data_IF_448963903030
#
_entry.id   IF_448963903030
#
_cell.length_a   1.000
_cell.length_b   1.000
_cell.length_c   1.000
_cell.angle_alpha   90.00
_cell.angle_beta   90.00
_cell.angle_gamma   90.00
#
_symmetry.space_group_name_H-M   'P 1'
#
loop_
_entity.id
_entity.type
_entity.pdbx_description
1 polymer ?
#
# COMPACT_ATOMS: atom_id res chain seq x y z
N UNK A 1 -66.61 -17.71 -70.24
CA UNK A 1 -68.11 -18.12 -69.10
C UNK A 1 -66.73 -18.52 -67.78
N UNK A 2 -67.07 -17.45 -67.14
CA UNK A 2 -66.22 -17.52 -65.43
C UNK A 2 -66.87 -18.36 -64.47
N UNK A 3 -66.61 -18.38 -62.98
CA UNK A 3 -66.47 -17.04 -62.57
C UNK A 3 -65.27 -17.07 -61.32
N UNK A 4 -65.01 -15.71 -60.87
CA UNK A 4 -64.30 -15.77 -59.55
C UNK A 4 -64.47 -16.41 -58.40
N UNK A 5 -63.00 -16.42 -57.80
CA UNK A 5 -63.04 -16.46 -56.24
C UNK A 5 -61.27 -16.15 -56.23
N UNK A 6 -61.54 -15.44 -54.76
CA UNK A 6 -61.57 -15.08 -53.62
C UNK A 6 -60.22 -14.91 -53.09
N UNK A 7 -60.40 -13.18 -52.68
CA UNK A 7 -59.18 -13.05 -51.87
C UNK A 7 -59.31 -12.70 -50.21
N UNK A 8 -58.50 -13.70 -49.85
CA UNK A 8 -58.65 -13.86 -48.35
C UNK A 8 -57.38 -12.91 -48.02
N UNK A 9 -57.49 -11.47 -47.14
CA UNK A 9 -56.56 -11.01 -46.44
C UNK A 9 -56.73 -11.56 -45.17
N UNK A 10 -55.20 -11.81 -44.96
CA UNK A 10 -54.41 -12.51 -43.54
C UNK A 10 -54.25 -11.29 -43.13
N UNK A 11 -54.89 -10.68 -42.03
CA UNK A 11 -54.41 -9.18 -41.22
C UNK A 11 -53.32 -10.18 -40.45
N UNK A 12 -51.80 -9.50 -40.14
CA UNK A 12 -50.86 -9.57 -39.53
C UNK A 12 -50.81 -8.82 -38.34
N UNK A 13 -50.77 -9.68 -37.35
CA UNK A 13 -51.13 -9.32 -35.95
C UNK A 13 -49.62 -8.69 -35.37
N UNK A 14 -49.57 -7.63 -35.22
CA UNK A 14 -48.50 -6.83 -34.73
C UNK A 14 -47.56 -7.37 -33.53
N UNK A 15 -46.28 -8.10 -33.33
CA UNK A 15 -45.54 -8.59 -32.59
C UNK A 15 -45.27 -7.98 -31.67
N UNK A 16 -45.80 -6.71 -30.58
CA UNK A 16 -45.62 -6.15 -29.25
C UNK A 16 -45.25 -7.57 -28.26
N UNK A 17 -43.73 -7.75 -28.31
CA UNK A 17 -42.85 -8.39 -27.76
C UNK A 17 -41.83 -7.93 -27.35
N UNK A 18 -41.02 -7.08 -27.14
CA UNK A 18 -39.51 -6.79 -27.64
C UNK A 18 -38.97 -5.36 -26.16
N UNK A 19 -40.40 -4.89 -26.04
CA UNK A 19 -40.04 -3.51 -24.97
C UNK A 19 -39.79 -4.02 -23.79
N UNK A 20 -40.43 -5.22 -23.17
CA UNK A 20 -39.84 -5.55 -21.71
C UNK A 20 -38.89 -5.81 -21.21
N UNK A 21 -38.54 -6.39 -21.65
CA UNK A 21 -36.96 -7.34 -21.48
C UNK A 21 -36.20 -6.29 -21.37
N UNK A 22 -35.75 -5.02 -22.17
CA UNK A 22 -34.57 -4.57 -22.15
C UNK A 22 -34.76 -3.26 -20.79
N UNK A 23 -36.29 -2.60 -20.28
CA UNK A 23 -36.91 -2.06 -19.24
C UNK A 23 -36.50 -2.56 -18.30
N UNK A 24 -36.21 -3.97 -17.88
CA UNK A 24 -36.24 -4.71 -17.04
C UNK A 24 -34.62 -4.92 -16.15
N UNK A 25 -34.08 -5.23 -17.63
CA UNK A 25 -32.46 -5.47 -17.71
C UNK A 25 -31.69 -3.56 -17.33
N UNK A 26 -32.36 -2.50 -17.54
CA UNK A 26 -31.61 -1.44 -17.20
C UNK A 26 -32.20 -1.22 -15.56
N UNK A 27 -33.48 -1.27 -15.01
CA UNK A 27 -33.84 -1.32 -13.51
C UNK A 27 -33.05 -1.66 -12.51
N UNK A 28 -32.07 -3.35 -13.02
CA UNK A 28 -31.45 -3.77 -12.23
C UNK A 28 -29.90 -3.25 -12.37
N UNK A 29 -29.28 -2.81 -13.38
CA UNK A 29 -28.66 -2.46 -13.06
C UNK A 29 -28.20 -1.10 -12.27
N UNK A 30 -29.43 -0.30 -12.58
CA UNK A 30 -29.51 1.23 -11.76
C UNK A 30 -29.94 0.93 -10.87
N UNK A 31 -30.95 -0.34 -9.83
CA UNK A 31 -30.70 -0.80 -8.51
C UNK A 31 -29.43 -1.08 -7.82
N UNK A 32 -28.84 -1.76 -8.50
CA UNK A 32 -27.38 -2.50 -8.26
C UNK A 32 -26.56 -1.13 -7.78
N UNK A 33 -26.06 -0.09 -8.59
CA UNK A 33 -25.43 1.36 -8.20
C UNK A 33 -26.23 2.15 -7.15
N UNK A 34 -26.92 2.06 -7.16
CA UNK A 34 -27.97 2.69 -6.26
C UNK A 34 -27.68 1.83 -4.70
N UNK A 35 -27.70 0.74 -4.87
CA UNK A 35 -27.89 -0.13 -3.62
C UNK A 35 -25.93 -0.25 -3.03
N UNK A 36 -25.50 -0.23 -4.03
CA UNK A 36 -23.79 0.50 -3.67
C UNK A 36 -23.67 1.72 -3.32
N UNK A 37 -23.87 2.46 -3.52
CA UNK A 37 -23.58 4.15 -3.16
C UNK A 37 -24.35 4.19 -1.46
N UNK A 38 -25.95 3.45 -1.32
CA UNK A 38 -26.74 3.90 0.14
C UNK A 38 -25.47 3.08 1.02
N UNK A 39 -24.80 1.36 0.57
CA UNK A 39 -24.35 0.74 1.72
C UNK A 39 -23.18 1.40 2.38
N UNK A 40 -22.10 2.72 2.50
CA UNK A 40 -22.13 2.93 3.25
C UNK A 40 -20.87 2.03 3.24
N UNK A 41 -20.19 1.20 2.26
CA UNK A 41 -19.04 0.58 2.26
C UNK A 41 -18.07 1.80 1.52
N UNK A 42 -17.44 2.36 3.11
CA UNK A 42 -15.86 3.21 2.88
C UNK A 42 -15.33 2.37 2.09
N UNK A 43 -15.01 2.46 0.74
CA UNK A 43 -13.83 2.08 0.30
C UNK A 43 -13.14 2.50 0.76
N UNK A 44 -11.98 1.49 1.30
CA UNK A 44 -10.50 1.74 2.18
C UNK A 44 -10.05 2.58 0.94
N UNK A 45 -9.64 3.88 2.23
CA UNK A 45 -8.59 4.60 1.40
C UNK A 45 -7.44 4.31 0.95
N UNK A 46 -7.24 4.05 -0.29
CA UNK A 46 -5.93 3.87 -0.95
C UNK A 46 -5.02 4.65 -1.22
N UNK A 47 -5.53 6.01 -0.75
CA UNK A 47 -4.37 6.66 -0.44
C UNK A 47 -3.08 6.34 0.04
N UNK A 48 -1.78 6.77 -0.59
CA UNK A 48 -0.59 6.22 -0.06
C UNK A 48 -0.80 7.00 1.38
N UNK A 49 0.09 6.26 2.36
CA UNK A 49 -0.29 6.78 3.42
C UNK A 49 1.38 8.08 3.88
N UNK A 50 1.08 9.40 3.46
CA UNK A 50 2.44 9.76 3.12
C UNK A 50 2.29 10.46 4.74
N UNK A 51 3.43 9.88 5.25
CA UNK A 51 3.71 9.88 6.48
C UNK A 51 4.26 11.62 6.71
N UNK A 52 3.49 11.92 7.77
CA UNK A 52 4.00 13.71 7.67
C UNK A 52 5.92 13.87 7.68
N UNK A 53 6.24 14.33 6.78
CA UNK A 53 8.08 14.41 6.96
C UNK A 53 7.80 15.96 7.52
N UNK A 54 8.96 16.01 8.90
CA UNK A 54 8.90 17.44 9.68
C UNK A 54 9.22 17.97 8.54
N UNK A 55 8.51 19.43 8.70
CA UNK A 55 9.25 20.44 8.25
C UNK A 55 11.04 20.28 8.75
N UNK A 56 11.82 19.61 7.60
CA UNK A 56 13.19 19.53 8.01
C UNK A 56 13.62 18.28 7.37
N UNK A 57 14.60 18.26 6.73
CA UNK A 57 15.16 16.67 6.18
C UNK A 57 15.80 16.07 7.89
N UNK A 58 14.83 15.22 8.14
CA UNK A 58 15.19 14.06 8.46
C UNK A 58 16.93 13.11 8.25
N UNK A 59 17.71 13.70 9.20
CA UNK A 59 19.07 12.91 8.97
C UNK A 59 18.97 11.50 8.95
N UNK A 60 19.30 10.38 8.71
CA UNK A 60 20.00 8.90 9.18
C UNK A 60 20.95 8.47 8.65
N UNK A 61 21.50 7.90 9.42
CA UNK A 61 22.19 6.68 9.34
C UNK A 61 21.97 5.59 9.41
N UNK A 62 22.25 4.34 8.26
CA UNK A 62 22.12 3.28 8.01
C UNK A 62 23.35 2.49 8.55
N UNK A 63 23.49 1.46 9.30
CA UNK A 63 24.22 0.67 9.61
C UNK A 63 24.19 -1.04 9.49
N UNK A 64 24.79 -1.90 8.91
CA UNK A 64 24.67 -3.41 8.43
C UNK A 64 24.98 -3.85 9.98
N UNK A 65 24.36 -4.19 11.01
CA UNK A 65 24.94 -5.14 12.06
C UNK A 65 24.67 -6.41 11.87
N UNK A 66 23.67 -6.89 10.98
CA UNK A 66 23.63 -8.71 10.99
C UNK A 66 24.86 -9.28 9.56
N UNK A 67 25.39 -8.24 9.16
CA UNK A 67 26.21 -8.81 7.98
C UNK A 67 25.50 -9.00 6.76
N UNK A 68 24.06 -8.81 6.67
CA UNK A 68 23.89 -9.25 5.22
C UNK A 68 24.04 -7.93 4.06
N UNK A 69 24.62 -9.03 3.07
CA UNK A 69 25.17 -8.38 1.87
C UNK A 69 24.34 -7.41 1.09
N UNK A 70 24.62 -5.97 1.02
CA UNK A 70 23.53 -5.23 0.46
C UNK A 70 23.05 -4.31 1.88
N UNK A 71 22.51 -4.96 2.53
CA UNK A 71 21.55 -4.66 3.63
C UNK A 71 21.46 -3.56 3.49
N UNK A 72 22.49 -2.43 4.05
CA UNK A 72 22.68 -0.74 4.19
C UNK A 72 22.36 -0.35 2.81
N UNK A 73 22.79 -0.64 1.99
CA UNK A 73 21.85 0.03 0.62
C UNK A 73 20.15 -0.21 0.44
N UNK A 74 20.22 -1.64 0.57
CA UNK A 74 18.73 -1.62 0.22
C UNK A 74 17.84 -0.35 1.39
N UNK A 75 18.09 -0.59 2.43
CA UNK A 75 16.80 0.43 3.30
C UNK A 75 17.53 1.67 3.20
N UNK A 76 19.03 2.40 2.73
CA UNK A 76 19.54 3.67 2.10
C UNK A 76 18.46 3.98 1.16
N UNK A 77 18.06 3.20 0.52
CA UNK A 77 17.10 3.42 -1.31
C UNK A 77 15.69 3.42 -0.58
N UNK A 78 14.91 2.45 0.30
CA UNK A 78 14.30 2.76 0.67
C UNK A 78 13.63 4.00 1.48
N UNK A 79 14.96 4.31 2.56
CA UNK A 79 14.92 5.40 3.32
C UNK A 79 14.42 6.67 2.40
N UNK A 80 15.22 6.83 1.27
CA UNK A 80 15.15 7.92 0.51
C UNK A 80 13.91 7.82 -0.46
N UNK A 81 13.29 6.72 -0.46
CA UNK A 81 12.14 6.76 -1.07
C UNK A 81 10.56 7.53 -0.29
N UNK A 82 11.11 7.23 0.64
CA UNK A 82 10.26 7.67 2.21
C UNK A 82 10.43 8.77 2.16
N UNK A 83 11.47 9.83 1.46
CA UNK A 83 11.74 11.43 1.99
C UNK A 83 12.57 11.22 2.81
N UNK A 84 13.87 11.01 3.19
CA UNK A 84 14.25 10.89 4.61
C UNK A 84 15.93 11.48 3.65
N UNK A 85 16.65 12.07 4.42
CA UNK A 85 18.20 12.43 4.30
C UNK A 85 19.31 11.48 4.67
N UNK A 86 19.49 10.62 3.82
CA UNK A 86 20.44 9.38 4.52
C UNK A 86 21.72 10.04 4.01
N UNK A 87 22.44 10.45 5.10
CA UNK A 87 23.87 11.32 5.49
C UNK A 87 25.21 10.09 5.38
N UNK A 88 24.89 8.91 5.75
CA UNK A 88 25.42 8.02 5.94
C UNK A 88 25.41 6.71 6.23
N UNK A 89 25.44 5.43 5.08
CA UNK A 89 25.19 3.88 5.30
C UNK A 89 26.66 3.42 5.20
N UNK A 90 26.37 2.51 6.04
CA UNK A 90 27.73 1.12 6.08
C UNK A 90 27.92 0.43 7.15
N UNK A 91 28.76 -0.15 7.70
CA UNK A 91 28.87 -1.20 8.74
C UNK A 91 28.51 -0.69 9.87
N UNK A 92 28.12 -1.62 10.88
CA UNK A 92 28.52 -1.33 12.49
C UNK A 92 29.48 -1.75 12.81
N UNK A 93 29.84 -1.57 14.35
CA UNK A 93 30.85 -2.03 14.59
C UNK A 93 31.19 -3.45 15.04
N UNK A 94 30.07 -4.02 15.09
CA UNK A 94 30.13 -5.75 14.35
C UNK A 94 28.92 -5.88 13.86
N UNK A 95 28.74 -7.32 13.79
CA UNK A 95 28.04 -8.09 12.84
C UNK A 95 27.26 -9.36 13.52
N UNK A 96 27.37 -8.63 14.99
CA UNK A 96 26.59 -9.89 16.02
C UNK A 96 24.88 -9.03 15.85
N UNK A 97 24.28 -8.22 15.25
CA UNK A 97 22.82 -7.93 16.01
C UNK A 97 22.30 -9.13 14.98
N UNK A 98 20.62 -9.30 15.66
CA UNK A 98 19.99 -10.49 15.27
C UNK A 98 19.05 -9.55 15.26
N UNK A 99 18.36 -8.41 15.91
CA UNK A 99 17.23 -7.94 16.16
C UNK A 99 17.65 -6.81 15.21
N UNK A 100 16.46 -6.27 14.24
CA UNK A 100 17.40 -4.52 13.52
C UNK A 100 16.15 -3.39 14.58
N UNK A 101 16.67 -2.47 14.78
CA UNK A 101 16.68 -1.31 15.54
C UNK A 101 16.29 0.33 15.04
N UNK A 102 15.54 1.13 15.19
CA UNK A 102 15.70 2.51 15.18
C UNK A 102 16.25 3.09 16.26
N UNK A 103 16.76 4.05 16.31
CA UNK A 103 17.36 4.78 17.79
C UNK A 103 17.49 6.23 17.64
N UNK A 104 16.29 6.68 17.88
CA UNK A 104 16.46 8.32 18.13
C UNK A 104 17.70 8.70 18.65
N UNK A 105 18.52 9.90 18.43
CA UNK A 105 19.42 10.71 18.47
C UNK A 105 18.87 11.94 19.16
N UNK A 106 17.95 12.24 18.81
CA UNK A 106 17.67 13.89 18.92
C UNK A 106 16.53 14.26 20.56
N UNK A 107 16.18 13.27 20.89
CA UNK A 107 14.96 13.45 21.75
C UNK A 107 13.51 13.35 21.21
N UNK A 108 13.29 12.98 19.98
CA UNK A 108 12.32 13.28 18.81
C UNK A 108 11.72 11.35 17.95
N UNK A 109 10.88 10.96 19.59
CA UNK A 109 10.92 9.16 19.05
C UNK A 109 9.76 9.10 17.70
N UNK A 110 9.02 10.27 17.52
CA UNK A 110 8.36 10.57 16.64
C UNK A 110 8.98 10.11 15.09
N UNK A 111 10.53 10.57 15.14
CA UNK A 111 11.04 11.24 13.93
C UNK A 111 11.63 9.22 13.63
N UNK A 112 12.05 8.90 14.93
CA UNK A 112 12.20 7.13 14.55
C UNK A 112 11.29 6.07 14.21
N UNK A 113 10.24 6.87 14.75
CA UNK A 113 9.02 5.51 14.54
C UNK A 113 8.91 5.79 12.94
N UNK A 114 8.72 6.94 12.66
CA UNK A 114 8.13 7.29 10.87
C UNK A 114 9.72 6.59 10.17
N UNK A 115 10.71 6.85 10.62
CA UNK A 115 11.81 5.97 9.59
C UNK A 115 11.53 4.19 10.11
N UNK A 116 11.50 3.94 10.65
CA UNK A 116 10.99 2.15 11.62
C UNK A 116 9.99 1.83 10.58
N UNK A 117 8.77 2.61 10.25
CA UNK A 117 7.73 2.42 9.46
C UNK A 117 7.89 2.30 8.33
N UNK A 118 8.78 2.93 7.40
CA UNK A 118 9.31 3.30 6.63
C UNK A 118 10.36 1.81 5.82
N UNK A 119 10.91 0.91 6.91
CA UNK A 119 11.75 -0.02 6.59
C UNK A 119 11.11 -1.61 7.38
N UNK A 120 9.74 -0.99 8.31
CA UNK A 120 9.36 -2.70 8.25
C UNK A 120 10.16 -2.99 9.64
N UNK A 121 10.97 -1.81 10.74
CA UNK A 121 11.15 -2.15 11.89
C UNK A 121 10.33 -1.59 13.48
N UNK A 122 10.57 -2.52 13.83
CA UNK A 122 9.30 -2.57 15.02
C UNK A 122 10.17 -2.14 16.84
N UNK A 123 11.50 -2.51 16.62
CA UNK A 123 12.37 -2.07 17.70
C UNK A 123 12.80 -0.60 17.41
N UNK A 124 11.97 0.04 18.13
CA UNK A 124 12.36 1.61 18.39
C UNK A 124 12.93 2.10 19.78
N UNK A 125 13.89 2.85 19.93
CA UNK A 125 14.65 3.37 20.95
C UNK A 125 14.89 4.51 21.36
N UNK A 126 15.23 5.30 22.06
CA UNK A 126 15.32 6.66 22.43
C UNK A 126 16.88 6.80 23.26
N UNK A 127 17.49 6.79 22.60
CA UNK A 127 19.38 7.25 23.18
C UNK A 127 19.66 8.65 22.63
N UNK A 128 19.08 9.61 22.95
CA UNK A 128 20.18 11.00 22.50
C UNK A 128 21.37 11.14 22.95
N UNK A 129 22.06 11.97 21.47
CA UNK A 129 23.10 11.55 21.49
C UNK A 129 23.76 13.44 20.63
N UNK A 130 23.95 14.33 21.29
CA UNK A 130 24.23 15.38 20.67
C UNK A 130 25.29 15.66 20.34
N UNK A 131 26.40 14.60 20.26
CA UNK A 131 27.35 14.41 19.50
C UNK A 131 27.69 13.57 18.21
N UNK A 132 26.39 12.94 17.77
CA UNK A 132 25.95 12.84 16.93
C UNK A 132 25.16 14.02 15.75
N UNK A 133 26.05 13.56 14.40
CA UNK A 133 25.30 15.10 13.13
C UNK A 133 24.27 14.18 12.56
N UNK A 134 23.06 12.92 13.43
CA UNK A 134 22.11 12.31 12.69
C UNK A 134 21.39 12.82 13.70
N UNK A 135 19.89 12.24 13.09
CA UNK A 135 18.45 12.60 14.06
C UNK A 135 17.91 11.19 13.71
N UNK A 136 18.30 10.31 13.45
CA UNK A 136 17.82 8.97 13.61
C UNK A 136 18.98 8.14 13.06
N UNK A 137 19.14 6.71 13.89
CA UNK A 137 20.43 5.55 13.36
C UNK A 137 19.63 4.08 13.18
N UNK A 138 19.69 3.86 12.13
CA UNK A 138 18.99 2.82 11.61
C UNK A 138 20.32 1.50 11.82
N UNK A 139 19.92 0.51 12.79
CA UNK A 139 20.99 -0.93 12.74
C UNK A 139 20.10 -1.79 12.57
N UNK A 140 20.58 -2.33 11.22
CA UNK A 140 20.28 -3.44 10.34
C UNK A 140 20.34 -4.92 11.43
N UNK A 141 19.69 -5.84 11.44
CA UNK A 141 19.78 -7.16 12.57
C UNK A 141 20.00 -8.33 11.04
N UNK A 142 20.06 -9.11 11.31
CA UNK A 142 19.95 -10.31 10.56
C UNK A 142 18.66 -11.00 10.47
N UNK A 143 17.93 -10.27 11.02
CA UNK A 143 16.01 -10.55 11.00
C UNK A 143 16.02 -9.62 9.69
N UNK A 144 16.55 -8.30 9.03
CA UNK A 144 15.98 -7.66 8.18
C UNK A 144 15.60 -7.99 7.14
N UNK A 145 14.43 -8.14 6.64
CA UNK A 145 13.78 -8.72 5.23
C UNK A 145 12.91 -7.49 4.77
N UNK A 146 13.23 -6.64 3.89
CA UNK A 146 12.86 -5.74 3.17
C UNK A 146 11.14 -6.10 2.49
N UNK A 147 11.53 -7.07 1.62
CA UNK A 147 10.78 -7.90 0.97
C UNK A 147 9.31 -8.82 1.59
N UNK A 148 9.74 -9.23 2.81
CA UNK A 148 8.86 -10.06 3.60
C UNK A 148 7.60 -9.32 3.45
N UNK A 149 6.64 -10.16 3.09
CA UNK A 149 5.50 -10.61 3.34
C UNK A 149 5.10 -9.43 4.86
N UNK A 150 4.38 -8.52 5.46
CA UNK A 150 4.24 -8.37 7.09
C UNK A 150 3.02 -9.41 7.64
N UNK A 151 2.60 -9.78 6.67
CA UNK A 151 1.48 -11.18 6.90
C UNK A 151 1.93 -12.28 5.62
N UNK A 152 2.88 -12.93 6.19
CA UNK A 152 2.56 -14.17 4.90
C UNK A 152 1.69 -15.23 5.65
N UNK A 153 0.58 -15.10 4.08
CA UNK A 153 -0.13 -16.27 4.05
C UNK A 153 0.21 -17.76 4.52
N UNK A 154 -0.76 -18.00 5.70
CA UNK A 154 -0.06 -19.56 6.50
C UNK A 154 -0.44 -20.48 4.81
N UNK A 155 -1.05 -20.12 3.55
CA UNK A 155 -1.59 -21.39 2.75
C UNK A 155 -0.88 -21.23 1.79
N UNK A 156 0.34 -20.56 1.27
CA UNK A 156 1.56 -20.45 0.26
C UNK A 156 2.61 -21.40 0.66
N UNK A 157 2.94 -22.76 0.04
CA UNK A 157 3.60 -23.45 0.55
C UNK A 157 4.93 -23.39 0.26
#
# INVERSE_FOLDING_TARGET
MSPRKGRSRRRGTPRKLRSGAIVLLAGTLAGAAFFAIRSGREVPDLQPRTLPVPEGRVRVEVLNGGGISGAARRATDLSREAGFDVVYFGNARSFDHVESQVVDRVGRPDLARAVAEALGIHNVLSDPDPDLYVDVSVVLGSDWQPDADPDPDPTEP
#
